data_IF_525733976732
#
_entry.id   IF_525733976732
#
_cell.length_a   1.000
_cell.length_b   1.000
_cell.length_c   1.000
_cell.angle_alpha   90.00
_cell.angle_beta   90.00
_cell.angle_gamma   90.00
#
_symmetry.space_group_name_H-M   'P 1'
#
loop_
_entity.id
_entity.type
_entity.pdbx_description
1 polymer ?
#
# COMPACT_ATOMS: atom_id res chain seq x y z
N UNK A 1 1.30 -33.83 -18.13
CA UNK A 1 2.81 -34.17 -17.83
C UNK A 1 2.85 -32.24 -17.93
N UNK A 2 3.87 -31.58 -17.58
CA UNK A 2 3.81 -30.42 -17.53
C UNK A 2 5.42 -30.07 -17.06
N UNK A 3 5.56 -28.86 -18.11
CA UNK A 3 7.09 -28.85 -18.65
C UNK A 3 7.16 -27.33 -17.64
N UNK A 4 6.56 -26.66 -16.43
CA UNK A 4 6.95 -25.62 -15.88
C UNK A 4 5.80 -24.56 -16.96
N UNK A 5 6.78 -23.04 -17.18
CA UNK A 5 6.79 -22.16 -18.02
C UNK A 5 7.51 -21.37 -18.69
N UNK A 6 7.07 -20.76 -19.77
CA UNK A 6 7.81 -19.80 -20.58
C UNK A 6 9.33 -20.59 -21.21
N UNK A 7 9.22 -21.90 -21.77
CA UNK A 7 10.29 -22.50 -22.07
C UNK A 7 11.46 -22.88 -21.35
N UNK A 8 11.08 -22.38 -20.51
CA UNK A 8 12.75 -22.99 -18.84
C UNK A 8 12.70 -24.65 -18.84
N UNK A 9 11.93 -25.24 -19.33
CA UNK A 9 11.55 -26.45 -19.22
C UNK A 9 11.16 -27.71 -20.56
N UNK A 10 11.78 -28.52 -20.93
CA UNK A 10 11.23 -29.50 -21.69
C UNK A 10 11.16 -30.70 -20.93
N UNK A 11 9.84 -31.08 -20.95
CA UNK A 11 9.65 -33.03 -20.98
C UNK A 11 9.76 -33.61 -22.03
N UNK A 12 10.76 -34.46 -22.10
CA UNK A 12 11.25 -35.52 -22.60
C UNK A 12 10.79 -37.30 -22.49
N UNK A 13 9.51 -37.56 -22.95
CA UNK A 13 9.11 -38.99 -22.19
C UNK A 13 9.31 -39.62 -23.69
N UNK A 14 9.77 -40.96 -23.38
CA UNK A 14 9.69 -42.31 -24.32
C UNK A 14 8.77 -43.37 -23.66
N UNK A 15 8.33 -43.86 -24.50
CA UNK A 15 6.99 -44.60 -23.95
C UNK A 15 6.42 -45.68 -25.34
N UNK A 16 5.89 -47.05 -25.19
CA UNK A 16 5.65 -47.84 -25.72
C UNK A 16 4.44 -48.55 -25.35
N UNK A 17 3.75 -48.96 -26.67
CA UNK A 17 2.01 -48.87 -26.35
C UNK A 17 2.03 -50.34 -27.16
N UNK A 18 1.10 -51.37 -26.46
CA UNK A 18 0.82 -52.46 -27.28
C UNK A 18 -0.39 -52.75 -27.71
N UNK A 19 -0.75 -52.54 -28.95
CA UNK A 19 -2.17 -52.25 -29.78
C UNK A 19 -3.01 -53.91 -29.43
N UNK A 20 -2.66 -54.74 -29.18
CA UNK A 20 -3.30 -56.16 -28.87
C UNK A 20 -3.89 -56.13 -27.28
N UNK A 21 -2.71 -55.62 -26.23
CA UNK A 21 -3.56 -55.80 -25.54
C UNK A 21 -4.27 -54.34 -24.83
N UNK A 22 -3.48 -52.98 -25.18
CA UNK A 22 -3.91 -51.99 -24.85
C UNK A 22 -3.03 -51.41 -23.52
N UNK A 23 -1.97 -52.13 -23.36
CA UNK A 23 -0.78 -51.73 -22.32
C UNK A 23 0.12 -50.74 -23.23
N UNK A 24 0.26 -49.46 -21.79
CA UNK A 24 1.23 -48.95 -22.54
C UNK A 24 2.33 -48.65 -21.45
N UNK A 25 3.64 -48.69 -21.62
CA UNK A 25 4.60 -49.02 -21.00
C UNK A 25 5.06 -47.36 -20.78
N UNK A 26 5.94 -46.76 -20.09
CA UNK A 26 6.77 -45.73 -20.38
C UNK A 26 8.34 -46.35 -19.86
N UNK A 27 9.24 -46.07 -20.98
CA UNK A 27 10.21 -46.62 -21.42
C UNK A 27 11.58 -45.12 -20.76
N UNK A 28 11.02 -43.94 -20.73
CA UNK A 28 12.53 -43.03 -20.13
C UNK A 28 11.20 -41.83 -19.97
N UNK A 29 11.40 -41.20 -19.08
CA UNK A 29 10.75 -39.83 -18.64
C UNK A 29 12.06 -39.22 -17.71
N UNK A 30 12.57 -37.55 -18.51
CA UNK A 30 13.02 -37.14 -18.01
C UNK A 30 12.36 -35.30 -18.20
N UNK A 31 13.07 -34.39 -17.52
CA UNK A 31 12.98 -33.05 -17.98
C UNK A 31 14.22 -32.19 -18.19
N UNK A 32 14.51 -31.75 -19.37
CA UNK A 32 15.60 -31.33 -19.18
C UNK A 32 15.39 -29.26 -18.97
N UNK A 33 15.94 -28.99 -18.32
CA UNK A 33 16.18 -27.67 -17.71
C UNK A 33 16.77 -26.89 -18.68
N UNK A 34 16.29 -25.58 -18.08
CA UNK A 34 17.48 -24.36 -19.15
C UNK A 34 18.53 -24.75 -19.45
N UNK A 35 19.33 -24.87 -18.30
CA UNK A 35 20.81 -25.05 -18.69
C UNK A 35 21.65 -26.02 -19.58
N UNK A 36 20.25 -27.69 -19.68
CA UNK A 36 20.37 -28.73 -20.40
C UNK A 36 20.33 -27.70 -21.83
N UNK A 37 19.23 -27.07 -21.93
CA UNK A 37 18.15 -26.57 -23.02
C UNK A 37 19.56 -25.40 -23.47
N UNK A 38 19.87 -24.81 -23.14
CA UNK A 38 21.41 -23.56 -23.62
C UNK A 38 22.82 -24.48 -23.70
N UNK A 39 22.87 -25.27 -23.29
CA UNK A 39 24.15 -26.29 -23.68
C UNK A 39 23.61 -26.86 -25.00
N UNK A 40 22.67 -26.98 -25.78
CA UNK A 40 22.55 -27.27 -27.08
C UNK A 40 23.25 -26.06 -27.75
N UNK A 41 24.29 -26.51 -28.38
CA UNK A 41 24.98 -25.03 -28.92
C UNK A 41 24.70 -24.88 -30.49
N UNK A 42 23.65 -25.90 -30.97
CA UNK A 42 23.20 -25.85 -32.38
C UNK A 42 21.62 -25.41 -32.29
N UNK A 43 21.07 -24.45 -32.53
CA UNK A 43 20.00 -23.77 -32.55
C UNK A 43 19.71 -24.31 -34.56
N UNK A 44 18.49 -24.26 -34.46
CA UNK A 44 17.97 -24.59 -35.86
C UNK A 44 18.11 -23.29 -36.62
N UNK A 45 18.73 -23.39 -37.94
CA UNK A 45 19.04 -22.37 -38.41
C UNK A 45 17.49 -21.31 -38.98
N UNK A 46 16.61 -22.59 -39.54
CA UNK A 46 15.62 -21.64 -39.66
C UNK A 46 14.91 -21.28 -38.95
N UNK A 47 15.10 -21.59 -38.00
CA UNK A 47 14.12 -20.91 -36.74
C UNK A 47 14.83 -20.00 -35.82
N UNK A 48 16.11 -20.00 -35.89
CA UNK A 48 17.14 -18.61 -36.14
C UNK A 48 16.94 -17.64 -36.65
N UNK A 49 16.53 -17.67 -38.03
CA UNK A 49 16.24 -16.95 -39.36
C UNK A 49 15.07 -16.12 -38.64
N UNK A 50 13.83 -17.11 -38.34
CA UNK A 50 12.77 -16.76 -38.32
C UNK A 50 12.73 -15.38 -36.68
N UNK A 51 13.76 -15.25 -35.98
CA UNK A 51 13.43 -15.09 -34.40
C UNK A 51 13.87 -13.54 -34.96
N UNK A 52 15.39 -13.85 -35.77
CA UNK A 52 16.22 -12.25 -36.02
C UNK A 52 15.30 -11.68 -37.23
N UNK A 53 14.39 -11.82 -37.97
CA UNK A 53 13.35 -11.81 -38.47
C UNK A 53 12.50 -11.11 -37.59
N UNK A 54 12.31 -11.85 -36.95
CA UNK A 54 11.04 -11.25 -35.84
C UNK A 54 12.00 -9.94 -34.90
N UNK A 55 12.71 -10.07 -34.47
CA UNK A 55 13.86 -9.20 -34.14
C UNK A 55 13.43 -7.32 -34.34
N UNK A 56 13.99 -8.31 -35.68
CA UNK A 56 14.08 -6.37 -36.86
C UNK A 56 12.83 -5.88 -37.07
N UNK A 57 11.52 -6.83 -37.18
CA UNK A 57 10.38 -5.95 -37.66
C UNK A 57 9.89 -5.74 -36.31
N UNK A 58 10.04 -6.34 -34.93
CA UNK A 58 9.61 -5.48 -33.53
C UNK A 58 10.73 -4.05 -33.15
N UNK A 59 12.23 -3.59 -33.76
CA UNK A 59 12.77 -3.45 -33.41
C UNK A 59 12.19 -2.06 -34.55
N UNK A 60 12.07 -2.49 -35.90
CA UNK A 60 11.39 -0.86 -36.15
C UNK A 60 9.58 -0.73 -35.90
N UNK A 61 8.80 -1.73 -35.57
CA UNK A 61 7.80 -1.25 -34.80
C UNK A 61 7.36 -0.72 -33.93
N UNK A 62 8.58 -0.49 -33.02
CA UNK A 62 9.29 -0.16 -31.76
C UNK A 62 9.76 1.30 -31.74
N UNK A 63 9.76 1.80 -32.64
CA UNK A 63 10.23 3.36 -32.79
C UNK A 63 9.08 4.07 -33.10
N UNK A 64 7.96 3.64 -32.98
CA UNK A 64 6.39 4.31 -33.44
C UNK A 64 6.54 5.35 -31.93
N UNK A 65 6.95 6.82 -32.28
CA UNK A 65 6.14 6.98 -31.23
C UNK A 65 4.91 7.37 -30.45
N UNK A 66 4.79 7.22 -29.31
CA UNK A 66 3.45 7.12 -28.74
C UNK A 66 2.57 8.11 -27.69
N UNK A 67 3.45 8.75 -27.31
CA UNK A 67 3.40 9.78 -25.80
C UNK A 67 4.69 11.08 -26.25
N UNK A 68 4.50 12.27 -25.85
CA UNK A 68 5.57 12.99 -25.38
C UNK A 68 5.37 13.45 -24.09
N UNK A 69 6.35 13.39 -22.94
CA UNK A 69 6.70 13.97 -21.89
C UNK A 69 7.32 15.12 -21.69
N UNK A 70 6.91 15.76 -20.56
CA UNK A 70 7.85 16.84 -20.18
C UNK A 70 9.41 16.51 -18.90
N UNK A 71 8.42 15.28 -18.28
CA UNK A 71 9.41 15.15 -17.13
C UNK A 71 9.87 13.65 -17.10
N UNK A 72 11.11 13.27 -16.31
CA UNK A 72 11.51 11.92 -16.25
C UNK A 72 10.55 11.05 -15.65
N UNK A 73 10.52 9.99 -15.19
CA UNK A 73 9.62 9.16 -14.14
C UNK A 73 10.65 7.93 -14.09
N UNK A 74 11.50 8.08 -12.67
CA UNK A 74 12.48 7.37 -12.49
C UNK A 74 12.00 6.22 -11.71
N UNK A 75 12.53 4.93 -11.45
CA UNK A 75 12.08 4.33 -10.53
C UNK A 75 13.03 4.40 -9.07
N UNK A 76 12.83 3.89 -8.14
CA UNK A 76 14.10 3.79 -6.60
C UNK A 76 15.06 3.35 -7.17
N UNK A 77 16.11 3.96 -6.64
CA UNK A 77 17.49 3.36 -6.52
C UNK A 77 17.91 3.17 -5.12
N UNK A 78 19.02 2.82 -4.44
CA UNK A 78 19.70 2.41 -3.50
C UNK A 78 21.43 3.12 -3.93
N UNK A 79 21.59 3.79 -2.45
CA UNK A 79 22.77 4.57 -2.89
C UNK A 79 23.71 4.01 -3.95
N UNK A 80 23.91 4.61 -4.88
CA UNK A 80 25.11 4.53 -5.89
C UNK A 80 24.92 3.32 -6.90
N UNK A 81 23.65 3.03 -6.38
CA UNK A 81 23.08 1.48 -7.51
C UNK A 81 22.44 2.04 -8.70
N UNK A 82 22.23 1.38 -10.00
CA UNK A 82 21.38 1.51 -10.62
C UNK A 82 19.83 1.88 -10.40
N UNK A 83 19.46 2.61 -11.41
CA UNK A 83 17.84 3.03 -11.16
C UNK A 83 17.06 1.85 -11.10
N UNK A 84 15.98 1.74 -10.57
CA UNK A 84 15.26 0.31 -9.88
C UNK A 84 15.89 -1.06 -8.82
N UNK A 85 16.90 -0.44 -8.55
CA UNK A 85 17.28 -1.60 -7.54
C UNK A 85 16.96 -1.58 -5.91
N UNK A 86 16.33 -0.69 -5.83
CA UNK A 86 15.52 -0.39 -4.63
C UNK A 86 14.28 -0.66 -4.75
N UNK A 87 13.47 -1.84 -4.26
CA UNK A 87 12.32 -2.64 -4.57
C UNK A 87 11.64 -2.00 -3.57
N UNK A 88 12.00 -1.72 -2.12
CA UNK A 88 11.36 -1.25 -1.09
C UNK A 88 10.92 0.09 -0.99
N UNK A 89 11.34 1.18 -1.88
CA UNK A 89 11.32 2.33 -1.74
C UNK A 89 9.91 2.96 -3.11
N UNK A 90 9.11 4.00 -2.30
CA UNK A 90 8.36 4.55 -3.47
C UNK A 90 8.96 5.35 -4.59
N UNK A 91 8.13 5.59 -5.98
CA UNK A 91 9.14 6.05 -6.81
C UNK A 91 8.02 6.88 -8.07
N UNK A 92 8.82 7.52 -8.87
CA UNK A 92 7.81 8.89 -9.90
C UNK A 92 7.06 7.92 -10.71
N UNK A 93 7.75 6.56 -11.31
CA UNK A 93 7.41 6.09 -12.34
C UNK A 93 6.28 4.90 -11.71
N UNK A 94 6.36 4.25 -10.51
CA UNK A 94 5.45 3.18 -9.74
C UNK A 94 4.03 3.92 -9.91
N UNK A 95 4.22 5.19 -9.38
CA UNK A 95 2.76 6.61 -8.86
C UNK A 95 2.16 6.48 -10.23
N UNK A 96 3.27 6.83 -11.55
CA UNK A 96 2.71 6.86 -12.91
C UNK A 96 1.88 5.63 -13.28
N UNK A 97 2.39 4.47 -13.07
CA UNK A 97 1.64 3.31 -13.36
C UNK A 97 0.56 3.03 -13.00
N UNK A 98 0.55 2.96 -11.50
CA UNK A 98 -0.76 3.23 -10.69
C UNK A 98 -2.04 3.76 -11.12
N UNK A 99 -1.42 5.44 -11.65
CA UNK A 99 -2.65 6.22 -12.44
C UNK A 99 -2.79 5.65 -13.75
N UNK A 100 -2.10 4.98 -13.99
CA UNK A 100 -2.23 4.52 -15.74
C UNK A 100 -3.52 3.27 -15.39
N UNK A 101 -2.87 2.70 -15.30
CA UNK A 101 -4.05 1.36 -14.85
C UNK A 101 -5.14 1.42 -14.28
N UNK A 102 -5.55 2.94 -12.95
CA UNK A 102 -6.53 3.04 -12.92
C UNK A 102 -7.28 3.83 -13.96
N UNK A 103 -6.81 4.86 -14.48
CA UNK A 103 -7.43 5.34 -15.66
C UNK A 103 -7.88 4.57 -16.89
N UNK A 104 -6.83 3.25 -17.03
CA UNK A 104 -7.14 2.52 -18.48
C UNK A 104 -8.63 1.96 -17.90
N UNK A 105 -8.64 1.26 -17.02
CA UNK A 105 -9.85 0.39 -15.62
C UNK A 105 -11.07 1.71 -16.64
N UNK A 106 -11.05 2.99 -15.86
CA UNK A 106 -12.12 3.84 -15.83
C UNK A 106 -12.35 4.38 -17.51
N UNK A 107 -11.70 4.32 -18.20
CA UNK A 107 -11.87 4.71 -19.61
C UNK A 107 -12.37 3.43 -20.50
N UNK A 108 -11.82 2.65 -20.44
CA UNK A 108 -11.92 1.26 -21.06
C UNK A 108 -12.80 0.11 -20.70
N UNK A 109 -13.33 0.21 -19.50
CA UNK A 109 -14.44 -0.38 -19.25
C UNK A 109 -15.74 0.05 -19.08
N UNK A 110 -17.12 -0.63 -18.39
CA UNK A 110 -17.84 -0.03 -17.80
C UNK A 110 -17.90 -0.21 -16.34
N UNK A 111 -16.75 -0.24 -15.59
CA UNK A 111 -16.59 0.60 -13.95
C UNK A 111 -15.54 1.53 -14.35
N UNK A 112 -16.03 2.42 -13.20
CA UNK A 112 -14.92 3.32 -12.74
C UNK A 112 -14.14 2.85 -11.33
N UNK A 113 -12.62 2.67 -11.67
CA UNK A 113 -12.03 2.57 -10.87
C UNK A 113 -11.30 3.60 -9.86
N UNK A 114 -11.51 3.38 -8.50
CA UNK A 114 -11.78 4.77 -7.22
C UNK A 114 -9.92 4.35 -7.36
N UNK A 115 -9.28 3.63 -7.32
CA UNK A 115 -7.80 3.45 -6.72
C UNK A 115 -7.08 2.81 -8.00
N UNK A 116 -5.78 2.96 -8.31
CA UNK A 116 -4.55 2.12 -9.19
C UNK A 116 -3.56 1.79 -7.92
N UNK A 117 -3.24 0.91 -8.18
CA UNK A 117 -1.93 0.35 -7.72
C UNK A 117 -1.37 -0.43 -8.08
N UNK A 118 0.39 -0.62 -7.84
CA UNK A 118 1.08 -0.93 -8.96
C UNK A 118 2.75 -1.16 -7.93
N UNK A 119 2.81 -2.56 -7.90
CA UNK A 119 4.01 -3.04 -7.07
C UNK A 119 5.59 -2.30 -7.68
N UNK A 120 6.67 -2.08 -7.02
CA UNK A 120 7.92 -1.31 -7.51
C UNK A 120 8.62 -2.64 -8.54
N UNK A 121 8.19 -4.06 -8.08
CA UNK A 121 9.01 -4.97 -8.57
C UNK A 121 8.35 -5.60 -9.83
N UNK A 122 7.56 -4.84 -10.31
CA UNK A 122 6.98 -4.80 -11.64
C UNK A 122 7.57 -3.94 -13.08
N UNK A 123 8.55 -2.98 -12.43
CA UNK A 123 9.36 -2.03 -13.22
C UNK A 123 10.71 -2.21 -13.87
N UNK A 124 10.68 -2.31 -14.90
CA UNK A 124 12.08 -2.41 -15.69
C UNK A 124 13.23 -1.47 -16.04
N UNK A 125 12.60 -0.57 -16.54
CA UNK A 125 13.33 0.58 -17.39
C UNK A 125 12.45 1.80 -16.52
N UNK A 126 13.50 3.07 -16.62
CA UNK A 126 13.01 4.52 -16.22
C UNK A 126 12.54 4.88 -17.89
N UNK A 127 11.29 6.28 -17.68
CA UNK A 127 10.73 6.84 -18.69
C UNK A 127 10.84 8.15 -18.92
N UNK A 128 12.26 8.72 -19.79
CA UNK A 128 13.00 10.32 -19.82
C UNK A 128 11.97 11.15 -20.66
N UNK A 129 11.77 11.91 -20.14
CA UNK A 129 11.15 12.69 -21.13
C UNK A 129 11.88 13.47 -22.32
N UNK A 130 11.19 13.75 -23.06
CA UNK A 130 10.73 13.71 -24.78
C UNK A 130 10.18 12.54 -25.15
N UNK A 131 10.31 12.35 -26.30
CA UNK A 131 9.26 11.39 -27.67
C UNK A 131 9.59 10.22 -26.98
N UNK A 132 8.65 9.33 -26.21
CA UNK A 132 8.54 8.00 -25.95
C UNK A 132 7.81 7.21 -26.89
N UNK A 133 8.27 6.09 -27.22
CA UNK A 133 8.41 5.19 -28.39
C UNK A 133 7.51 3.90 -27.70
N UNK A 134 7.07 3.37 -28.67
CA UNK A 134 6.20 2.02 -27.92
C UNK A 134 7.21 1.03 -27.24
N UNK A 135 8.45 0.69 -28.02
CA UNK A 135 9.64 -0.08 -26.87
C UNK A 135 10.03 0.77 -25.96
N UNK A 136 10.26 2.30 -25.55
CA UNK A 136 10.21 2.38 -24.22
C UNK A 136 9.07 2.36 -22.83
N UNK A 137 8.04 2.31 -23.88
CA UNK A 137 6.32 2.63 -22.93
C UNK A 137 6.79 0.57 -22.89
N UNK A 138 6.77 -0.52 -23.61
CA UNK A 138 7.03 -1.48 -23.59
C UNK A 138 7.79 -2.10 -22.39
N UNK A 139 8.95 -1.47 -22.46
CA UNK A 139 10.25 -2.06 -21.76
C UNK A 139 9.86 -1.57 -19.89
N UNK A 140 8.68 -0.89 -19.55
CA UNK A 140 8.43 -0.38 -18.40
C UNK A 140 7.86 -1.71 -17.92
N UNK A 141 6.64 -2.29 -18.47
CA UNK A 141 6.49 -3.70 -17.83
C UNK A 141 6.46 -4.56 -18.99
N UNK A 142 7.41 -5.26 -19.72
CA UNK A 142 7.49 -6.40 -20.67
C UNK A 142 7.49 -7.54 -20.51
N UNK A 143 6.13 -7.75 -19.73
CA UNK A 143 5.54 -8.92 -19.44
C UNK A 143 4.31 -9.24 -20.69
N UNK A 144 3.40 -8.30 -21.10
CA UNK A 144 2.16 -8.27 -21.79
C UNK A 144 1.26 -8.61 -21.14
N UNK A 145 1.17 -8.36 -19.56
CA UNK A 145 0.28 -8.55 -18.06
C UNK A 145 -1.19 -8.28 -18.64
N UNK A 146 -2.28 -8.48 -17.90
CA UNK A 146 -3.32 -8.02 -18.21
C UNK A 146 -3.71 -7.33 -16.94
N UNK A 147 -4.03 -5.71 -17.11
CA UNK A 147 -4.85 -5.37 -16.29
C UNK A 147 -6.38 -5.85 -16.12
N UNK A 148 -6.31 -5.58 -14.41
CA UNK A 148 -8.02 -5.91 -13.97
C UNK A 148 -7.91 -5.14 -13.03
N UNK A 149 -9.25 -5.45 -12.36
CA UNK A 149 -9.69 -4.66 -11.19
C UNK A 149 -10.86 -5.23 -10.07
N UNK A 150 -10.50 -5.06 -9.08
CA UNK A 150 -11.35 -5.85 -7.70
C UNK A 150 -12.18 -5.03 -7.19
N UNK A 151 -13.05 -5.15 -6.70
CA UNK A 151 -13.93 -4.18 -5.14
C UNK A 151 -13.67 -4.92 -4.00
N UNK A 152 -12.96 -3.91 -3.30
CA UNK A 152 -12.58 -4.74 -1.60
C UNK A 152 -13.45 -3.41 -0.83
N UNK A 153 -13.44 -3.95 0.34
CA UNK A 153 -13.28 -3.46 1.36
C UNK A 153 -12.44 -2.02 1.53
N UNK A 154 -12.77 -0.71 2.27
CA UNK A 154 -11.56 -0.20 2.43
C UNK A 154 -10.21 -0.52 3.46
N UNK A 155 -11.19 -1.24 4.55
CA UNK A 155 -10.62 -1.92 5.86
C UNK A 155 -9.17 -2.96 4.56
N UNK A 156 -9.49 -4.11 3.89
CA UNK A 156 -8.91 -5.02 2.67
C UNK A 156 -8.19 -4.32 1.69
N UNK A 157 -8.10 -2.90 1.57
CA UNK A 157 -7.04 -2.22 0.75
C UNK A 157 -6.37 -1.71 1.78
N UNK A 158 -6.69 -1.04 3.02
CA UNK A 158 -5.82 -1.28 4.29
C UNK A 158 -4.61 -2.23 4.12
N UNK A 159 -5.42 -3.48 4.37
CA UNK A 159 -4.71 -4.67 5.03
C UNK A 159 -3.56 -5.12 3.24
N UNK A 160 -3.90 -4.44 2.48
CA UNK A 160 -2.93 -4.73 0.97
C UNK A 160 -2.08 -3.70 1.29
N UNK A 161 -2.39 -2.71 1.43
CA UNK A 161 -0.45 -1.85 1.93
C UNK A 161 -0.34 -2.04 3.06
N UNK A 162 -0.80 -2.66 3.81
CA UNK A 162 -0.01 -3.30 5.12
C UNK A 162 0.83 -4.77 4.27
N UNK A 163 0.80 -5.77 3.72
CA UNK A 163 1.25 -6.31 2.99
C UNK A 163 2.29 -6.54 2.26
N UNK A 164 2.93 -4.79 2.13
CA UNK A 164 3.92 -4.34 1.97
C UNK A 164 5.26 -4.98 2.43
N UNK A 165 5.53 -4.88 3.65
CA UNK A 165 6.22 -5.22 4.48
C UNK A 165 6.49 -6.71 4.59
N UNK A 166 7.25 -7.51 4.25
CA UNK A 166 7.90 -9.17 4.46
C UNK A 166 9.07 -9.33 5.33
N UNK A 167 8.79 -9.48 6.33
CA UNK A 167 9.83 -9.97 7.33
C UNK A 167 10.72 -10.62 6.94
N UNK A 168 12.09 -11.22 6.96
CA UNK A 168 12.79 -12.56 6.91
C UNK A 168 13.11 -12.81 5.22
N UNK A 169 12.54 -11.62 3.96
CA UNK A 169 12.19 -11.90 2.92
C UNK A 169 13.39 -11.38 2.14
N UNK A 170 14.25 -12.11 1.44
CA UNK A 170 15.41 -11.37 0.72
C UNK A 170 14.97 -9.86 -0.01
N UNK A 171 13.95 -9.41 0.18
CA UNK A 171 12.92 -8.21 -0.24
C UNK A 171 12.47 -7.81 1.29
N UNK A 172 12.39 -7.21 2.12
CA UNK A 172 11.93 -6.70 3.41
C UNK A 172 10.40 -6.32 3.04
N UNK A 173 10.43 -5.35 1.66
CA UNK A 173 9.80 -4.57 1.58
C UNK A 173 9.56 -4.56 -0.39
N UNK A 174 8.40 -4.80 -0.33
CA UNK A 174 7.60 -4.57 -2.12
C UNK A 174 6.87 -3.17 -1.89
N UNK A 175 7.26 -2.30 -1.95
CA UNK A 175 6.91 -1.13 -2.20
C UNK A 175 5.86 -0.87 -3.19
N UNK A 176 4.14 -0.41 -2.93
CA UNK A 176 3.55 -0.40 -3.69
C UNK A 176 3.82 1.54 -4.29
N UNK A 177 3.12 1.64 -5.38
CA UNK A 177 2.74 2.60 -6.02
C UNK A 177 1.25 2.95 -5.93
N UNK A 178 0.67 4.30 -5.37
CA UNK A 178 -0.50 4.50 -5.51
C UNK A 178 -0.92 5.57 -6.76
N UNK A 179 -2.19 5.59 -7.49
CA UNK A 179 -2.69 6.37 -7.57
C UNK A 179 -2.26 8.13 -7.39
N UNK A 180 -3.02 9.31 -8.40
CA UNK A 180 -2.39 10.41 -7.55
C UNK A 180 -3.33 10.74 -7.00
N UNK A 181 -4.50 10.42 -6.56
CA UNK A 181 -5.72 10.58 -5.86
C UNK A 181 -5.85 9.87 -4.21
N UNK A 182 -4.68 9.29 -4.32
CA UNK A 182 -4.53 8.50 -2.64
C UNK A 182 -3.15 8.98 -2.34
N UNK A 183 -3.31 8.95 -0.72
CA UNK A 183 -1.91 9.11 -0.03
C UNK A 183 -2.39 8.35 1.12
N UNK A 184 -0.94 8.06 2.16
CA UNK A 184 -1.11 6.83 3.30
C UNK A 184 -0.12 8.18 4.05
N UNK A 185 -0.48 7.53 5.65
CA UNK A 185 0.88 7.22 6.10
C UNK A 185 1.25 5.88 7.21
N UNK A 186 2.29 5.16 7.24
CA UNK A 186 2.63 4.42 8.21
C UNK A 186 3.53 4.92 9.55
N UNK A 187 3.69 3.67 10.51
CA UNK A 187 4.80 3.82 11.42
C UNK A 187 5.03 2.77 11.57
N UNK A 188 6.71 2.79 11.27
CA UNK A 188 7.86 1.43 10.58
C UNK A 188 8.00 0.95 12.25
N UNK A 189 7.74 1.38 13.13
CA UNK A 189 7.57 1.09 14.23
C UNK A 189 6.72 0.10 15.02
N UNK A 190 5.56 -0.06 14.20
CA UNK A 190 4.29 -0.88 14.68
C UNK A 190 4.71 -2.00 14.00
N UNK A 191 4.19 -3.13 14.76
CA UNK A 191 4.48 -4.33 13.97
C UNK A 191 3.78 -4.72 12.48
N UNK A 192 4.24 -5.69 11.98
CA UNK A 192 3.87 -5.80 10.65
C UNK A 192 2.63 -6.30 10.67
N UNK A 193 1.51 -5.85 9.96
CA UNK A 193 0.00 -5.33 9.56
C UNK A 193 -0.61 -4.75 10.59
N UNK A 194 -0.24 -3.75 11.42
CA UNK A 194 -0.38 -2.65 11.98
C UNK A 194 0.44 -1.34 11.54
N UNK A 195 1.36 -1.13 10.75
CA UNK A 195 2.24 0.05 10.17
C UNK A 195 1.10 0.95 9.58
N UNK A 196 0.26 0.69 8.88
CA UNK A 196 -0.32 1.76 8.12
C UNK A 196 -1.28 2.64 9.19
N UNK A 197 -0.97 3.82 9.24
CA UNK A 197 -2.23 4.39 10.43
C UNK A 197 -2.89 5.71 10.19
N UNK A 198 -2.77 5.73 8.47
CA UNK A 198 -4.06 6.11 7.82
C UNK A 198 -3.85 6.30 6.56
N UNK A 199 -5.17 6.50 5.84
CA UNK A 199 -5.38 6.50 4.35
C UNK A 199 -6.16 7.27 3.68
N UNK A 200 -6.11 8.17 3.02
CA UNK A 200 -6.76 8.90 2.17
C UNK A 200 -6.94 8.63 0.58
N UNK A 201 -8.46 8.88 0.03
CA UNK A 201 -8.61 8.97 -1.61
C UNK A 201 -9.16 10.12 -1.29
N UNK A 202 -9.08 10.98 -2.33
CA UNK A 202 -9.22 11.94 -2.84
C UNK A 202 -9.39 13.35 -1.93
N UNK A 203 -8.62 13.42 -0.72
CA UNK A 203 -8.12 14.10 0.51
C UNK A 203 -9.30 13.42 1.60
N UNK A 204 -10.12 12.75 1.52
CA UNK A 204 -11.30 12.36 2.23
C UNK A 204 -10.27 11.19 3.27
N UNK A 205 -10.33 10.47 4.12
CA UNK A 205 -10.20 9.54 4.89
C UNK A 205 -10.62 8.20 4.07
N UNK A 206 -9.91 7.18 4.44
CA UNK A 206 -10.88 6.03 3.73
C UNK A 206 -11.91 5.30 4.83
N UNK A 207 -12.73 5.61 4.35
CA UNK A 207 -13.87 4.40 5.28
C UNK A 207 -13.68 3.47 4.97
N UNK A 208 -13.20 2.00 6.00
CA UNK A 208 -13.21 0.50 6.36
C UNK A 208 -14.61 -0.55 5.80
N UNK A 209 -15.66 0.23 5.32
CA UNK A 209 -16.86 -0.28 5.47
C UNK A 209 -16.91 -0.06 4.35
N UNK A 210 -16.55 0.93 3.60
CA UNK A 210 -16.83 1.50 2.10
C UNK A 210 -16.56 0.19 0.92
N UNK A 211 -16.92 -0.18 -0.13
CA UNK A 211 -16.57 -0.52 -1.20
C UNK A 211 -15.63 0.14 -1.97
N UNK A 212 -14.35 -0.41 -2.86
CA UNK A 212 -13.63 0.53 -3.58
C UNK A 212 -12.89 -0.45 -4.88
N UNK A 213 -13.51 0.38 -5.65
CA UNK A 213 -12.68 -0.59 -6.91
C UNK A 213 -11.11 0.20 -7.27
N UNK A 214 -10.52 -0.89 -6.85
CA UNK A 214 -8.82 -1.17 -7.31
C UNK A 214 -8.28 -1.53 -8.22
N UNK A 215 -7.65 -0.94 -9.41
CA UNK A 215 -7.47 -1.56 -10.51
C UNK A 215 -6.06 -1.19 -10.55
N UNK A 216 -5.43 -2.70 -11.07
CA UNK A 216 -4.08 -3.66 -10.56
C UNK A 216 -3.70 -4.51 -11.90
N UNK A 217 -2.74 -5.00 -12.06
CA UNK A 217 -2.20 -6.00 -12.71
C UNK A 217 -2.97 -7.11 -12.42
N UNK A 218 -3.37 -7.61 -13.26
CA UNK A 218 -4.22 -9.38 -13.07
C UNK A 218 -3.20 -10.67 -12.07
N UNK A 219 -1.78 -10.27 -12.11
CA UNK A 219 -0.65 -10.68 -11.59
C UNK A 219 -1.10 -10.27 -9.49
N UNK A 220 -0.78 -9.20 -9.76
CA UNK A 220 -1.03 -8.92 -8.12
C UNK A 220 -2.72 -9.05 -7.32
N UNK A 221 -3.36 -8.90 -8.66
CA UNK A 221 -5.38 -9.32 -7.62
C UNK A 221 -4.89 -10.78 -7.93
N UNK A 222 -4.20 -11.81 -8.38
CA UNK A 222 -4.35 -13.40 -7.62
C UNK A 222 -3.77 -13.54 -6.93
N UNK A 223 -3.04 -12.30 -5.74
CA UNK A 223 -2.22 -12.55 -4.56
C UNK A 223 -1.12 -12.83 -4.79
N UNK A 224 0.04 -12.46 -5.91
CA UNK A 224 1.36 -12.84 -5.86
C UNK A 224 2.08 -11.43 -5.18
N UNK A 225 2.85 -11.96 -4.98
CA UNK A 225 3.92 -10.96 -3.98
C UNK A 225 2.77 -10.80 -2.45
N UNK A 226 2.83 -11.99 -1.86
CA UNK A 226 1.86 -12.06 -0.71
C UNK A 226 0.64 -11.20 -0.42
N UNK A 227 0.29 -10.46 -1.53
CA UNK A 227 -0.76 -9.61 -1.89
C UNK A 227 -2.18 -9.86 -1.27
N UNK A 228 -2.39 -11.22 -0.48
CA UNK A 228 -3.55 -11.79 -0.56
C UNK A 228 -4.83 -10.82 -0.04
N UNK A 229 -4.72 -9.83 0.44
CA UNK A 229 -5.96 -9.12 0.93
C UNK A 229 -6.60 -8.64 -0.73
N UNK A 230 -5.82 -8.14 -1.46
CA UNK A 230 -6.68 -8.86 -2.86
C UNK A 230 -7.53 -9.62 -3.63
N UNK A 231 -7.19 -10.57 -2.92
CA UNK A 231 -8.00 -11.34 -3.33
C UNK A 231 -9.21 -11.88 -2.55
N UNK A 232 -9.54 -11.05 -1.77
CA UNK A 232 -10.72 -10.82 -0.29
C UNK A 232 -12.09 -10.57 -1.14
N UNK A 233 -12.25 -9.21 -2.36
CA UNK A 233 -13.22 -8.94 -3.00
C UNK A 233 -13.59 -9.83 -3.80
N UNK A 234 -13.98 -8.97 -5.10
CA UNK A 234 -14.76 -9.76 -5.94
C UNK A 234 -13.98 -10.68 -6.82
N UNK A 235 -14.11 -11.22 -7.32
CA UNK A 235 -13.22 -12.01 -8.72
C UNK A 235 -12.55 -11.05 -9.52
N UNK A 236 -11.57 -11.39 -9.64
CA UNK A 236 -10.81 -10.34 -10.59
C UNK A 236 -11.11 -9.87 -11.94
N UNK A 237 -11.33 -8.95 -12.91
CA UNK A 237 -12.18 -9.06 -14.06
C UNK A 237 -11.09 -9.43 -14.81
N UNK A 238 -11.58 -10.02 -15.95
CA UNK A 238 -10.74 -10.36 -17.19
C UNK A 238 -11.18 -9.25 -18.23
N UNK A 239 -10.35 -8.41 -18.48
CA UNK A 239 -10.42 -7.17 -19.56
C UNK A 239 -9.93 -7.49 -20.65
N UNK A 240 -9.04 -8.73 -20.93
CA UNK A 240 -7.78 -8.62 -22.09
C UNK A 240 -7.06 -7.33 -22.24
N UNK A 241 -6.85 -6.22 -21.20
CA UNK A 241 -6.20 -4.97 -21.58
C UNK A 241 -4.54 -5.60 -21.00
N UNK A 242 -4.07 -4.84 -22.00
CA UNK A 242 -2.51 -5.39 -21.70
C UNK A 242 -2.08 -4.01 -21.33
N UNK A 243 -1.20 -4.39 -20.11
CA UNK A 243 -0.24 -3.54 -19.72
C UNK A 243 0.47 -1.75 -20.32
N UNK A 244 0.68 -2.39 -21.06
CA UNK A 244 1.58 -1.46 -22.58
C UNK A 244 0.29 -0.57 -23.02
N UNK A 245 -1.10 -0.96 -23.06
CA UNK A 245 -2.18 0.07 -23.61
C UNK A 245 -2.55 0.71 -22.58
N UNK A 246 -2.61 0.32 -21.61
CA UNK A 246 -2.86 1.54 -20.58
C UNK A 246 -1.89 2.42 -20.21
N UNK A 247 -1.20 2.15 -20.26
CA UNK A 247 0.55 3.05 -20.16
C UNK A 247 0.69 3.86 -21.17
N UNK A 248 0.68 3.52 -22.52
CA UNK A 248 0.29 4.98 -24.12
C UNK A 248 -0.71 5.19 -24.15
N UNK A 249 -2.32 4.60 -23.44
CA UNK A 249 -3.45 5.22 -24.00
C UNK A 249 -3.31 6.25 -22.36
N UNK A 250 -2.90 6.05 -21.45
CA UNK A 250 -2.82 7.56 -20.40
C UNK A 250 -1.95 8.31 -21.19
N UNK A 251 -0.27 7.94 -21.42
CA UNK A 251 0.82 8.77 -21.69
C UNK A 251 -0.26 9.92 -22.68
N UNK A 252 -0.70 9.26 -23.83
CA UNK A 252 -1.30 9.97 -24.86
C UNK A 252 -3.17 10.59 -25.09
N UNK A 253 -3.23 10.59 -23.79
CA UNK A 253 -4.71 11.09 -23.30
C UNK A 253 -4.91 12.24 -22.33
N UNK A 254 -3.71 12.10 -21.53
CA UNK A 254 -3.03 13.01 -20.78
C UNK A 254 -2.10 13.73 -20.84
N UNK A 255 -2.12 15.07 -20.02
CA UNK A 255 -1.50 15.85 -19.76
C UNK A 255 -0.82 15.49 -18.24
N UNK A 256 0.70 14.15 -18.86
CA UNK A 256 1.13 13.67 -17.16
C UNK A 256 2.46 14.32 -17.31
N UNK A 257 2.38 14.74 -15.68
CA UNK A 257 4.04 15.34 -15.14
C UNK A 257 3.99 14.52 -13.79
N UNK A 258 5.45 14.07 -13.91
CA UNK A 258 6.50 13.60 -12.53
C UNK A 258 5.64 14.01 -10.97
N UNK A 259 4.96 13.14 -10.17
CA UNK A 259 4.54 13.55 -9.36
C UNK A 259 6.11 13.82 -8.34
N UNK A 260 5.65 14.85 -7.67
CA UNK A 260 7.08 15.68 -7.56
C UNK A 260 7.22 15.03 -5.67
N UNK A 261 5.70 14.94 -5.14
CA UNK A 261 5.99 15.06 -3.74
C UNK A 261 5.41 13.39 -3.15
N UNK A 262 5.94 12.65 -1.97
CA UNK A 262 5.71 11.34 -2.13
C UNK A 262 3.91 11.34 -1.44
N UNK A 263 3.74 9.94 -1.91
CA UNK A 263 2.64 9.25 -1.52
C UNK A 263 1.95 9.02 -0.01
N UNK A 264 3.91 8.30 0.46
CA UNK A 264 3.69 7.88 1.77
C UNK A 264 4.84 7.98 1.94
N UNK A 265 4.44 8.49 3.63
CA UNK A 265 5.65 8.52 4.68
C UNK A 265 5.30 8.02 5.56
N UNK A 266 5.99 7.99 6.63
CA UNK A 266 6.45 7.40 8.13
C UNK A 266 6.27 8.89 9.00
N UNK A 267 5.27 8.38 10.02
CA UNK A 267 5.39 9.50 10.61
C UNK A 267 5.00 8.21 12.18
N UNK A 268 6.42 8.60 13.05
CA UNK A 268 6.23 7.85 14.61
C UNK A 268 6.09 8.88 15.61
N UNK A 269 4.91 9.19 15.92
CA UNK A 269 4.65 10.04 17.36
C UNK A 269 5.41 10.09 18.67
N UNK A 270 6.00 10.60 19.59
CA UNK A 270 6.67 10.47 20.78
C UNK A 270 6.21 9.65 21.93
N UNK A 271 4.68 9.72 21.45
CA UNK A 271 3.32 9.80 22.71
C UNK A 271 1.97 9.82 21.86
N UNK A 272 1.49 9.92 23.02
CA UNK A 272 -0.42 10.50 22.56
C UNK A 272 -0.41 11.93 22.38
N UNK A 273 -1.04 12.32 21.81
CA UNK A 273 -1.74 13.92 21.53
C UNK A 273 -2.30 14.36 22.57
N UNK A 274 -1.31 15.20 23.66
CA UNK A 274 -2.59 15.71 24.97
C UNK A 274 -2.24 16.71 24.33
N UNK A 275 -3.36 17.81 24.83
CA UNK A 275 -4.04 19.17 24.75
C UNK A 275 -2.96 19.67 25.96
N UNK A 276 -2.12 20.63 25.27
CA UNK A 276 -1.32 21.38 26.21
C UNK A 276 -0.05 21.03 25.93
N UNK A 277 0.26 20.12 25.68
CA UNK A 277 1.85 19.53 25.45
C UNK A 277 2.35 19.57 24.25
N UNK A 278 3.67 19.15 24.22
CA UNK A 278 4.85 19.26 23.06
C UNK A 278 4.80 17.69 22.67
N UNK A 279 4.51 17.31 21.61
CA UNK A 279 4.84 16.64 20.70
C UNK A 279 5.70 16.48 19.72
N UNK A 280 6.53 14.80 19.83
CA UNK A 280 7.82 15.07 19.03
C UNK A 280 7.25 14.35 17.62
N UNK A 281 7.63 14.54 16.21
CA UNK A 281 7.24 13.60 15.35
C UNK A 281 8.72 13.21 14.51
N UNK A 282 8.44 12.11 14.20
CA UNK A 282 10.08 11.40 13.82
C UNK A 282 9.41 11.01 12.34
N UNK A 283 9.92 11.53 11.54
CA UNK A 283 9.51 11.30 9.78
C UNK A 283 10.60 10.87 8.90
N UNK A 284 10.28 9.43 8.19
CA UNK A 284 10.86 8.94 7.15
C UNK A 284 10.08 9.25 5.77
N UNK A 285 11.14 8.55 4.88
CA UNK A 285 10.09 8.69 3.64
C UNK A 285 9.86 9.85 2.79
N UNK A 286 10.43 11.07 2.77
CA UNK A 286 9.92 12.45 3.16
C UNK A 286 10.55 12.92 1.47
N UNK A 287 11.44 12.34 0.94
CA UNK A 287 11.75 12.03 -0.71
C UNK A 287 12.19 10.84 -1.31
N UNK A 288 12.00 10.73 -2.77
CA UNK A 288 12.30 10.05 -4.14
C UNK A 288 13.45 9.77 -3.52
N UNK A 289 14.08 8.67 -3.86
CA UNK A 289 15.46 7.98 -3.83
C UNK A 289 16.41 8.84 -5.04
N UNK A 290 15.36 9.11 -5.95
CA UNK A 290 16.40 9.46 -7.19
C UNK A 290 15.10 11.00 -7.32
N UNK A 291 15.78 11.90 -8.30
CA UNK A 291 15.20 13.10 -8.66
C UNK A 291 14.48 14.19 -7.63
N UNK A 292 14.46 13.99 -6.64
CA UNK A 292 13.63 14.80 -5.51
C UNK A 292 14.74 15.68 -4.81
N UNK A 293 14.31 16.53 -4.26
CA UNK A 293 14.88 18.18 -4.23
C UNK A 293 14.01 18.14 -2.71
N UNK A 294 13.60 17.72 -2.19
CA UNK A 294 13.03 18.68 -0.59
C UNK A 294 13.57 18.70 0.06
N UNK A 295 14.01 19.84 0.61
CA UNK A 295 14.91 20.74 1.76
C UNK A 295 14.04 20.72 2.89
N UNK A 296 12.87 21.20 3.40
CA UNK A 296 12.06 21.17 4.29
C UNK A 296 10.92 20.61 4.08
N UNK A 297 10.59 19.90 5.81
CA UNK A 297 9.38 19.60 5.87
C UNK A 297 8.48 20.62 6.73
N UNK A 298 7.32 20.79 6.37
CA UNK A 298 6.04 21.25 7.28
C UNK A 298 4.91 20.64 7.97
N UNK A 299 4.95 20.81 9.34
CA UNK A 299 3.86 19.97 9.93
C UNK A 299 3.23 20.79 10.33
N UNK A 300 1.40 21.19 10.15
CA UNK A 300 0.58 21.74 10.43
C UNK A 300 -0.51 21.23 10.77
N UNK A 301 -1.36 21.56 12.21
CA UNK A 301 -2.45 21.38 12.98
C UNK A 301 -3.16 22.85 13.41
N UNK A 302 -4.32 22.93 13.01
CA UNK A 302 -5.19 23.87 12.83
C UNK A 302 -3.95 25.36 12.06
N UNK A 303 -4.04 26.10 13.62
CA UNK A 303 -2.92 26.81 13.34
C UNK A 303 -1.57 27.55 13.85
N UNK A 304 -1.20 25.76 14.40
CA UNK A 304 -0.18 25.79 14.73
C UNK A 304 1.08 24.86 13.25
N UNK A 305 2.14 25.38 13.22
CA UNK A 305 2.96 25.43 12.17
C UNK A 305 4.08 25.67 12.35
N UNK A 306 4.65 24.29 12.45
CA UNK A 306 6.00 24.15 12.56
C UNK A 306 7.11 23.69 10.85
N UNK A 307 8.24 23.74 11.19
CA UNK A 307 9.17 23.60 9.87
C UNK A 307 10.36 22.77 10.26
N UNK A 308 10.70 22.07 9.84
CA UNK A 308 12.24 21.04 9.98
C UNK A 308 12.86 20.93 8.84
N UNK A 309 14.45 21.39 8.98
CA UNK A 309 15.47 20.66 7.93
C UNK A 309 14.98 19.46 7.36
N UNK A 310 14.78 18.28 6.25
CA UNK A 310 14.68 17.37 5.53
C UNK A 310 16.36 16.57 5.77
N UNK A 311 16.82 15.79 6.31
CA UNK A 311 18.34 15.32 6.24
C UNK A 311 18.16 14.50 5.14
N UNK A 312 19.02 14.89 3.81
CA UNK A 312 18.95 13.83 2.49
C UNK A 312 19.11 12.58 1.96
N UNK A 313 19.66 11.71 3.36
CA UNK A 313 20.21 10.74 3.17
C UNK A 313 19.25 9.64 3.00
N UNK A 314 19.74 8.47 1.78
CA UNK A 314 18.95 7.56 1.06
C UNK A 314 18.29 6.65 2.48
N UNK A 315 18.94 6.17 2.99
CA UNK A 315 18.77 5.56 4.56
C UNK A 315 19.35 3.72 4.16
N UNK A 316 18.90 3.24 4.55
CA UNK A 316 19.15 1.18 4.46
C UNK A 316 18.76 0.58 2.85
N UNK A 317 19.38 0.31 2.28
CA UNK A 317 19.70 -0.43 1.14
C UNK A 317 18.07 -1.30 1.44
N UNK A 318 17.20 -1.28 0.12
CA UNK A 318 15.88 -1.73 0.01
C UNK A 318 14.91 -1.29 0.82
N UNK A 319 14.84 -0.49 1.27
CA UNK A 319 14.06 0.33 2.34
C UNK A 319 13.86 1.82 1.65
N UNK A 320 12.11 2.03 2.34
CA UNK A 320 12.03 3.34 1.62
C UNK A 320 12.19 4.50 2.70
N UNK A 321 13.25 4.49 3.20
CA UNK A 321 13.11 5.82 4.52
C UNK A 321 13.69 7.34 4.16
N UNK A 322 14.34 7.43 2.38
CA UNK A 322 14.82 8.58 2.47
C UNK A 322 14.20 9.74 2.81
N UNK A 323 15.25 11.05 3.17
CA UNK A 323 14.55 11.69 3.80
C UNK A 323 13.98 11.88 4.97
N UNK A 324 14.53 12.20 5.98
CA UNK A 324 14.56 12.37 7.06
C UNK A 324 14.25 13.71 8.26
N UNK A 325 13.26 13.41 9.04
CA UNK A 325 12.87 14.82 9.83
C UNK A 325 12.43 14.47 11.13
N UNK A 326 13.02 15.58 11.73
CA UNK A 326 12.21 15.52 13.37
C UNK A 326 12.10 16.55 13.63
N UNK A 327 10.19 16.58 13.96
CA UNK A 327 9.45 18.08 13.85
C UNK A 327 9.13 18.23 15.94
N UNK A 328 9.17 19.11 16.73
CA UNK A 328 8.53 18.99 17.87
C UNK A 328 7.26 20.21 17.61
N UNK A 329 5.96 19.84 17.84
CA UNK A 329 5.09 20.35 17.69
C UNK A 329 4.17 20.61 18.90
N UNK A 330 4.04 21.82 19.35
CA UNK A 330 3.07 22.43 20.31
C UNK A 330 1.45 21.81 20.59
N UNK A 331 0.72 21.36 21.24
CA UNK A 331 -0.59 20.88 21.12
C UNK A 331 -1.14 22.22 21.98
N UNK A 332 -2.19 23.10 20.99
CA UNK A 332 -2.94 23.69 21.81
C UNK A 332 -3.76 23.27 22.82
N UNK A 333 -4.09 23.71 24.25
CA UNK A 333 -4.68 22.95 25.66
C UNK A 333 -6.11 23.42 25.21
N UNK A 334 -6.63 24.01 24.35
CA UNK A 334 -8.11 24.27 23.36
C UNK A 334 -8.68 23.20 22.97
N UNK A 335 -7.70 22.14 22.06
CA UNK A 335 -7.78 21.55 20.95
C UNK A 335 -8.55 20.16 22.16
N UNK A 336 -9.34 19.55 21.25
CA UNK A 336 -9.41 18.38 22.04
C UNK A 336 -10.45 16.86 20.84
N UNK A 337 -10.85 15.87 20.92
CA UNK A 337 -11.41 15.23 19.67
C UNK A 337 -10.28 14.69 18.37
N UNK A 338 -10.83 14.72 17.42
CA UNK A 338 -10.13 14.21 16.20
C UNK A 338 -10.05 15.91 15.37
N UNK A 339 -8.46 15.60 14.91
CA UNK A 339 -7.67 16.65 14.69
C UNK A 339 -7.27 15.90 13.19
N UNK A 340 -7.25 17.21 11.95
CA UNK A 340 -6.20 16.65 11.09
C UNK A 340 -4.69 16.95 11.31
N UNK A 341 -3.74 16.07 11.25
CA UNK A 341 -2.39 16.74 10.98
C UNK A 341 -1.91 16.63 9.82
N UNK A 342 -1.39 18.32 9.27
CA UNK A 342 -1.27 17.57 7.62
C UNK A 342 0.64 17.84 7.56
N UNK A 343 0.92 16.94 6.73
CA UNK A 343 2.52 17.11 6.92
C UNK A 343 2.75 17.54 4.85
N UNK A 344 3.90 18.60 4.92
CA UNK A 344 3.86 18.78 3.81
C UNK A 344 5.69 18.70 3.21
N UNK A 345 6.41 18.90 2.02
CA UNK A 345 7.21 19.69 1.76
C UNK A 345 7.42 20.53 0.72
N UNK A 346 8.50 21.06 0.72
CA UNK A 346 8.70 22.25 -0.52
C UNK A 346 8.83 21.69 -1.96
N UNK A 347 8.56 20.32 -1.97
CA UNK A 347 8.82 19.93 -3.47
C UNK A 347 7.18 19.06 -3.53
N UNK A 348 6.05 19.16 -2.63
CA UNK A 348 4.76 18.74 -3.26
C UNK A 348 4.30 18.31 -2.22
N UNK A 349 4.82 16.96 -1.34
CA UNK A 349 4.30 15.71 -0.92
C UNK A 349 3.00 16.68 -0.05
N UNK A 350 1.97 16.13 0.30
CA UNK A 350 0.82 17.03 0.82
C UNK A 350 0.30 15.49 1.46
N UNK A 351 0.38 15.26 2.96
CA UNK A 351 -0.59 14.10 3.18
C UNK A 351 -1.19 14.45 4.42
N UNK A 352 -2.45 14.40 4.55
CA UNK A 352 -3.15 14.34 6.03
C UNK A 352 -3.75 13.47 6.67
N UNK A 353 -3.37 13.33 7.95
CA UNK A 353 -3.32 12.37 8.97
C UNK A 353 -4.42 12.74 10.29
N UNK A 354 -5.65 11.88 10.60
CA UNK A 354 -6.02 12.40 11.68
C UNK A 354 -5.94 11.85 12.91
N UNK A 355 -5.62 12.35 13.94
CA UNK A 355 -5.07 12.43 14.87
C UNK A 355 -6.31 12.56 16.44
N UNK A 356 -6.42 11.71 17.32
CA UNK A 356 -6.96 12.10 18.28
C UNK A 356 -6.43 12.65 19.55
N UNK A 357 -7.11 14.07 19.80
CA UNK A 357 -6.69 14.76 20.46
C UNK A 357 -6.74 14.68 22.16
N UNK A 358 -6.31 13.97 23.57
CA UNK A 358 -6.52 13.85 24.34
C UNK A 358 -7.02 15.34 24.87
N UNK A 359 -8.27 15.79 25.43
CA UNK A 359 -8.73 16.87 26.28
C UNK A 359 -7.54 17.13 27.01
N UNK A 360 -6.94 18.71 28.05
CA UNK A 360 -6.88 19.00 28.82
C UNK A 360 -8.17 18.71 30.21
N UNK A 361 -7.32 17.91 31.40
CA UNK A 361 -8.37 17.42 32.22
C UNK A 361 -9.22 18.93 33.12
N UNK A 362 -10.05 19.34 32.83
CA UNK A 362 -10.49 20.78 33.72
C UNK A 362 -10.53 20.04 34.96
N UNK A 363 -9.64 20.77 35.88
CA UNK A 363 -9.62 21.08 37.00
C UNK A 363 -11.05 20.68 37.50
N UNK A 364 -11.23 19.74 38.75
CA UNK A 364 -12.71 19.69 39.10
C UNK A 364 -12.83 20.72 39.55
N UNK A 365 -14.40 21.44 39.70
CA UNK A 365 -14.98 22.83 40.04
C UNK A 365 -14.95 22.29 41.58
N UNK A 366 -13.87 23.39 42.20
CA UNK A 366 -13.74 23.90 43.52
C UNK A 366 -14.91 24.22 44.42
N UNK A 367 -15.17 22.96 44.81
CA UNK A 367 -16.34 23.34 45.92
C UNK A 367 -16.22 24.67 46.82
N UNK A 368 -17.51 25.44 46.08
CA UNK A 368 -17.66 26.27 46.73
C UNK A 368 -17.76 26.79 48.01
N UNK A 369 -16.67 27.41 48.89
CA UNK A 369 -16.06 27.15 50.11
C UNK A 369 -17.56 27.69 50.73
N UNK A 370 -18.37 26.53 51.50
CA UNK A 370 -19.40 26.82 51.97
C UNK A 370 -18.81 27.46 53.64
N UNK A 371 -18.99 28.71 54.08
CA UNK A 371 -18.82 29.25 55.31
C UNK A 371 -19.94 28.88 55.97
N UNK A 372 -19.68 27.90 57.16
CA UNK A 372 -20.35 27.40 58.09
C UNK A 372 -19.81 27.92 59.43
N UNK A 373 -20.55 29.11 60.15
CA UNK A 373 -20.01 29.28 61.17
C UNK A 373 -20.33 28.23 62.31
N UNK A 374 -19.44 28.20 62.94
CA UNK A 374 -19.17 27.48 63.94
C UNK A 374 -20.06 27.10 65.53
N UNK A 375 -20.45 26.25 65.80
CA UNK A 375 -20.39 25.79 67.15
C UNK A 375 -20.63 24.40 67.90
N UNK A 376 -19.46 23.97 68.12
CA UNK A 376 -19.78 23.34 69.74
C UNK A 376 -20.39 21.64 69.55
N UNK A 377 -18.89 20.67 69.49
CA UNK A 377 -18.64 19.72 70.84
C UNK A 377 -19.83 18.80 70.74
N UNK A 378 -19.27 17.83 70.07
CA UNK A 378 -18.97 16.35 70.63
C UNK A 378 -18.75 15.00 70.77
N UNK A 379 -17.52 14.42 70.95
CA UNK A 379 -16.58 13.09 70.57
C UNK A 379 -17.57 11.63 70.55
N UNK A 380 -16.97 11.20 69.16
CA UNK A 380 -16.34 9.85 70.21
C UNK A 380 -16.81 8.58 68.92
N UNK A 381 -16.18 7.97 68.82
CA UNK A 381 -16.38 6.33 68.29
C UNK A 381 -16.34 6.14 66.74
N UNK A 382 -15.14 5.61 65.51
CA UNK A 382 -15.01 4.09 65.26
C UNK A 382 -15.95 3.23 64.64
N UNK A 383 -15.95 2.59 63.61
CA UNK A 383 -16.43 2.18 62.78
C UNK A 383 -16.73 1.93 61.52
N UNK A 384 -16.01 1.22 60.17
CA UNK A 384 -16.64 0.75 59.11
C UNK A 384 -17.01 0.30 58.98
N UNK A 385 -18.12 -0.01 58.09
CA UNK A 385 -19.12 -1.45 58.11
C UNK A 385 -19.85 -0.56 56.62
N UNK A 386 -19.79 -0.98 55.39
CA UNK A 386 -20.26 -1.29 54.21
C UNK A 386 -21.32 -1.99 54.04
N UNK A 387 -22.86 -1.76 53.76
CA UNK A 387 -24.00 -2.50 53.59
C UNK A 387 -25.53 -2.27 53.63
N UNK A 388 -25.71 -1.83 52.71
CA UNK A 388 -27.42 -2.27 51.97
C UNK A 388 -28.21 -2.13 52.76
N UNK A 389 -29.37 -1.18 52.10
CA UNK A 389 -30.78 -1.49 51.98
C UNK A 389 -31.31 -0.18 52.56
N UNK A 390 -32.33 0.41 51.20
CA UNK A 390 -33.79 0.17 50.49
C UNK A 390 -34.68 1.11 50.25
N UNK A 391 -35.28 1.42 49.63
CA UNK A 391 -36.17 0.45 48.57
C UNK A 391 -37.31 1.40 47.99
N UNK A 392 -37.92 0.71 47.02
CA UNK A 392 -39.16 1.00 46.69
C UNK A 392 -39.49 2.10 45.47
N UNK A 393 -39.68 1.49 44.19
CA UNK A 393 -40.41 2.33 43.47
C UNK A 393 -40.23 2.00 41.86
N UNK A 394 -41.30 0.51 41.56
CA UNK A 394 -42.34 0.52 40.50
C UNK A 394 -41.38 0.77 38.99
N UNK A 395 -42.17 -0.25 38.56
CA UNK A 395 -42.83 -1.63 37.54
C UNK A 395 -42.02 -2.04 36.33
N UNK A 396 -42.49 -3.59 36.43
CA UNK A 396 -42.66 -4.59 35.26
C UNK A 396 -42.55 -4.58 34.14
N UNK A 397 -40.84 -4.74 33.03
CA UNK A 397 -41.42 -6.09 32.17
C UNK A 397 -40.26 -6.77 31.76
N UNK A 398 -39.89 -7.86 31.96
CA UNK A 398 -38.93 -8.89 31.13
C UNK A 398 -40.37 -10.49 31.08
N UNK A 399 -39.75 -10.57 29.67
CA UNK A 399 -40.43 -11.36 28.99
C UNK A 399 -40.27 -12.87 29.87
N UNK A 400 -41.23 -14.08 29.24
CA UNK A 400 -40.99 -15.17 30.71
C UNK A 400 -40.03 -16.69 29.87
N UNK A 401 -39.63 -16.45 28.57
CA UNK A 401 -38.92 -17.02 27.75
C UNK A 401 -37.22 -17.18 27.81
N UNK A 402 -37.04 -16.81 29.34
CA UNK A 402 -35.59 -16.90 29.49
C UNK A 402 -35.12 -17.84 30.73
N UNK A 403 -36.18 -17.90 31.23
CA UNK A 403 -35.79 -19.63 32.24
C UNK A 403 -35.95 -20.68 32.40
N UNK A 404 -36.51 -21.17 31.04
CA UNK A 404 -36.64 -22.37 30.53
C UNK A 404 -35.61 -23.18 29.88
N UNK A 405 -34.07 -22.57 29.30
CA UNK A 405 -33.26 -22.85 28.94
C UNK A 405 -31.95 -23.11 30.32
N UNK A 406 -32.03 -22.55 31.15
CA UNK A 406 -30.73 -22.95 32.24
C UNK A 406 -31.09 -24.15 33.12
N UNK A 407 -32.09 -24.77 32.74
CA UNK A 407 -32.27 -26.06 33.35
C UNK A 407 -32.18 -27.31 32.79
N UNK A 408 -31.16 -27.37 31.17
CA UNK A 408 -31.31 -28.70 30.45
C UNK A 408 -29.53 -28.75 29.86
N UNK A 409 -29.05 -28.45 30.47
CA UNK A 409 -27.23 -28.27 30.77
C UNK A 409 -26.83 -28.50 32.08
N UNK A 410 -27.20 -29.38 33.09
CA UNK A 410 -26.54 -29.91 34.33
C UNK A 410 -26.81 -31.28 34.66
N UNK A 411 -27.22 -31.95 33.67
CA UNK A 411 -27.53 -33.32 33.85
C UNK A 411 -27.86 -34.16 32.95
N UNK A 412 -26.95 -34.25 31.68
CA UNK A 412 -26.77 -34.96 30.66
C UNK A 412 -25.34 -35.09 30.18
#
# INVERSE_FOLDING_TARGET
MQSGNYGHALADVDFSFNHDTGELTVDDARMLGVDDINACENPDDTIADIVAQAELDAGEAGKEVVATIDGDFLRASDEGAESGSNYGAESQLVNMIASAVRWSMSTNTATTADIGLMNAGGLHTDLFSGDVTYAEAFEIQPFSGEDSFVTLKGSDFKDALEQQWEEGSARPVAALGVSDNVSYTYDINRPIGDRVTSVTIDDTPLDPERDYVVAASLYLQSGNEGMTALTRGTAPAQTGIVDVQSTIGYLSNNNVTPRTGQAQISITPSGEFNAGETITLDMAGLRYTQGDTATEVTVSLREEIVSAPIDPQLGEAGFGEAGTATVSLDIPATLSGTQNLVVTTDTGTRISMPVEIVGAEQPAPQPAGSSVLGTGVLSGLLGIVVGILGMVGLVNWIDPSFIQQIQQQIFA
#
